data_IF_900571450529
#
_entry.id   IF_900571450529
#
_cell.length_a   1.000
_cell.length_b   1.000
_cell.length_c   1.000
_cell.angle_alpha   90.00
_cell.angle_beta   90.00
_cell.angle_gamma   90.00
#
_symmetry.space_group_name_H-M   'P 1'
#
loop_
_entity.id
_entity.type
_entity.pdbx_description
1 polymer ?
#
# COMPACT_ATOMS: atom_id res chain seq x y z
N UNK A 1 -2.20 7.12 8.19
CA UNK A 1 -2.36 5.90 7.90
C UNK A 1 -1.71 4.84 9.20
N UNK A 2 -3.28 4.58 10.23
CA UNK A 2 -2.51 4.51 11.52
C UNK A 2 -1.92 2.43 11.82
N UNK A 3 -1.17 2.30 12.87
CA UNK A 3 -0.85 1.06 12.78
C UNK A 3 -1.94 -0.10 13.15
N UNK A 4 -2.83 0.43 14.14
CA UNK A 4 -4.21 -0.64 14.35
C UNK A 4 -5.04 -0.73 13.26
N UNK A 5 -5.56 0.15 12.46
CA UNK A 5 -5.66 -0.10 11.21
C UNK A 5 -5.52 -1.02 10.60
N UNK A 6 -4.62 -1.21 9.95
CA UNK A 6 -3.53 -1.67 8.87
C UNK A 6 -3.52 -3.57 9.73
N UNK A 7 -2.97 -3.84 11.18
CA UNK A 7 -3.40 -4.44 11.80
C UNK A 7 -4.50 -5.38 11.85
N UNK A 8 -5.41 -4.68 12.09
CA UNK A 8 -6.84 -5.16 11.99
C UNK A 8 -7.57 -5.53 10.41
N UNK A 9 -6.65 -5.14 8.93
CA UNK A 9 -6.89 -4.87 7.88
C UNK A 9 -6.16 -6.59 7.69
N UNK A 10 -5.17 -6.77 8.44
CA UNK A 10 -4.20 -7.62 8.39
C UNK A 10 -4.53 -9.15 8.57
N UNK A 11 -5.53 -8.65 10.35
CA UNK A 11 -5.95 -9.91 10.69
C UNK A 11 -4.69 -10.16 11.96
N UNK A 12 -4.12 -9.37 11.89
CA UNK A 12 -2.90 -9.50 13.30
C UNK A 12 -3.44 -9.29 14.47
N UNK A 13 -3.45 -10.00 15.41
CA UNK A 13 -3.66 -9.67 16.47
C UNK A 13 -2.76 -9.57 17.88
N UNK A 14 -1.59 -9.78 17.65
CA UNK A 14 -0.20 -9.46 18.32
C UNK A 14 0.50 -8.30 17.78
N UNK A 15 1.44 -8.26 18.54
CA UNK A 15 2.63 -6.97 18.10
C UNK A 15 3.58 -6.99 17.64
N UNK A 16 4.10 -8.90 17.54
CA UNK A 16 5.51 -9.47 17.02
C UNK A 16 5.87 -8.82 15.88
N UNK A 17 4.81 -8.27 15.20
CA UNK A 17 5.54 -7.85 13.17
C UNK A 17 5.11 -6.29 13.38
N UNK A 18 5.20 -5.24 14.82
CA UNK A 18 4.43 -4.09 14.64
C UNK A 18 5.73 -3.44 14.23
N UNK A 19 6.99 -3.85 14.53
CA UNK A 19 8.13 -3.33 14.08
C UNK A 19 8.02 -3.50 11.98
N UNK A 20 7.50 -4.63 11.79
CA UNK A 20 7.38 -4.86 10.30
C UNK A 20 6.44 -3.88 9.69
N UNK A 21 5.48 -4.10 10.41
CA UNK A 21 4.04 -3.47 9.89
C UNK A 21 3.95 -2.13 9.44
N UNK A 22 4.84 -1.12 10.82
CA UNK A 22 5.17 0.25 10.35
C UNK A 22 6.50 0.12 9.44
N UNK A 23 6.96 -0.40 8.80
CA UNK A 23 7.83 -0.14 8.01
C UNK A 23 7.25 -0.27 6.56
N UNK A 24 5.93 -1.36 6.63
CA UNK A 24 5.66 -1.63 5.27
C UNK A 24 4.45 -0.35 4.82
N UNK A 25 4.05 0.15 6.03
CA UNK A 25 3.46 1.53 6.29
C UNK A 25 4.18 2.42 5.68
N UNK A 26 5.38 2.55 5.82
CA UNK A 26 6.05 3.86 5.72
C UNK A 26 6.65 3.66 3.65
N UNK A 27 6.92 2.19 3.75
CA UNK A 27 7.65 2.13 2.47
C UNK A 27 6.10 2.16 1.50
N UNK A 28 4.67 1.56 1.86
CA UNK A 28 3.77 2.09 0.43
C UNK A 28 3.61 3.35 0.68
N UNK A 29 3.42 4.16 1.53
CA UNK A 29 3.94 5.79 1.07
C UNK A 29 4.35 6.25 0.35
N UNK A 30 6.03 6.17 1.16
CA UNK A 30 6.75 6.63 0.09
C UNK A 30 7.06 5.91 -1.20
N UNK A 31 6.34 4.70 -2.28
CA UNK A 31 6.11 4.05 -3.10
C UNK A 31 5.28 5.01 -3.86
N UNK A 32 3.96 4.96 -3.32
CA UNK A 32 2.67 6.11 -3.73
C UNK A 32 3.13 7.45 -3.85
N UNK A 33 4.14 8.32 -2.93
CA UNK A 33 4.17 9.38 -2.98
C UNK A 33 5.61 9.58 -4.36
N UNK A 34 6.09 8.73 -4.77
CA UNK A 34 7.42 8.77 -5.68
C UNK A 34 6.56 8.18 -7.07
N UNK A 35 5.88 7.61 -6.93
CA UNK A 35 4.74 7.58 -8.09
C UNK A 35 3.67 7.98 -9.28
N UNK A 36 3.29 9.00 -8.20
CA UNK A 36 2.50 10.02 -7.89
C UNK A 36 2.79 11.49 -8.00
N UNK A 37 2.25 12.21 -9.24
CA UNK A 37 3.07 13.52 -9.37
C UNK A 37 1.77 14.70 -8.29
N UNK A 38 2.68 15.31 -7.80
CA UNK A 38 1.69 16.56 -6.69
C UNK A 38 0.81 15.45 -5.20
N UNK A 39 1.58 14.32 -5.01
CA UNK A 39 0.63 13.54 -4.15
C UNK A 39 0.33 13.85 -2.86
N UNK A 40 1.33 14.67 -2.36
CA UNK A 40 1.12 15.59 -1.43
C UNK A 40 -0.17 16.57 -1.54
N UNK A 41 -0.20 17.38 -2.61
CA UNK A 41 -1.55 18.49 -2.96
C UNK A 41 -2.58 17.71 -2.88
N UNK A 42 -2.46 16.39 -3.92
CA UNK A 42 -3.91 15.67 -3.58
C UNK A 42 -4.23 14.59 -3.01
N UNK A 43 -3.23 14.36 -1.83
CA UNK A 43 -3.91 13.82 -0.50
C UNK A 43 -4.19 15.32 0.54
N UNK A 44 -4.96 16.34 0.17
CA UNK A 44 -5.71 17.17 0.75
C UNK A 44 -7.47 17.01 0.18
N UNK A 45 -7.38 16.21 -0.94
CA UNK A 45 -8.62 15.46 -1.69
C UNK A 45 -9.05 14.39 -1.06
N UNK A 46 -10.48 14.55 -0.11
CA UNK A 46 -10.60 13.59 0.74
C UNK A 46 -11.18 11.91 -0.10
N UNK A 47 -11.50 12.11 -1.68
CA UNK A 47 -11.63 11.50 -1.94
C UNK A 47 -10.62 10.07 -2.80
N UNK A 48 -9.69 11.24 -3.27
CA UNK A 48 -8.13 10.99 -3.52
C UNK A 48 -7.58 10.00 -2.04
N UNK A 49 -7.54 10.60 -1.38
CA UNK A 49 -6.92 9.75 0.48
C UNK A 49 -7.26 8.47 0.52
N UNK A 50 -8.56 8.49 0.32
CA UNK A 50 -9.60 6.68 0.75
C UNK A 50 -9.13 6.14 -0.77
N UNK A 51 -8.91 6.42 -1.82
CA UNK A 51 -8.55 5.62 -2.64
C UNK A 51 -7.01 5.36 -2.64
N UNK A 52 -6.75 6.20 -2.12
CA UNK A 52 -4.98 6.40 -2.10
C UNK A 52 -4.80 5.52 -0.57
N UNK A 53 -5.75 5.19 0.36
CA UNK A 53 -5.20 4.52 1.38
C UNK A 53 -5.64 2.92 1.23
N UNK A 54 -6.81 2.82 0.49
CA UNK A 54 -6.74 1.63 -0.37
C UNK A 54 -6.25 0.80 -0.92
N UNK A 55 -5.41 1.35 -1.62
CA UNK A 55 -4.12 0.77 -2.80
C UNK A 55 -2.88 0.50 -1.87
N UNK A 56 -2.65 1.41 -0.61
CA UNK A 56 -1.69 1.22 0.40
C UNK A 56 -1.97 -0.45 0.62
N UNK A 57 -3.37 -0.15 1.37
CA UNK A 57 -3.57 -1.41 2.38
C UNK A 57 -3.25 -2.76 0.90
N UNK A 58 -3.47 -2.49 0.24
CA UNK A 58 -3.48 -4.34 -0.82
C UNK A 58 -1.98 -3.82 -1.25
N UNK A 59 -1.16 -3.28 -1.16
CA UNK A 59 -0.03 -3.38 -1.26
C UNK A 59 0.72 -3.97 0.05
N UNK A 60 0.43 -3.39 1.21
CA UNK A 60 0.95 -3.76 2.64
C UNK A 60 0.30 -5.35 2.61
N UNK A 61 -0.48 -5.94 2.37
CA UNK A 61 -0.97 -7.30 2.54
C UNK A 61 -0.17 -8.01 1.58
N UNK A 62 0.29 -7.51 0.36
CA UNK A 62 0.76 -8.37 -0.16
C UNK A 62 2.60 -8.60 0.00
N UNK A 63 2.76 -7.40 0.53
CA UNK A 63 4.31 -7.41 1.21
C UNK A 63 4.36 -8.18 2.62
N UNK A 64 2.93 -8.39 3.52
CA UNK A 64 3.01 -9.01 4.56
C UNK A 64 2.77 -10.56 4.34
N UNK A 65 2.15 -11.08 3.18
CA UNK A 65 1.87 -12.37 2.87
C UNK A 65 2.87 -12.71 2.29
N UNK A 66 3.47 -12.36 1.12
CA UNK A 66 4.58 -12.87 0.26
C UNK A 66 6.20 -12.70 1.55
N UNK A 67 6.00 -12.13 2.74
CA UNK A 67 7.17 -12.35 3.25
C UNK A 67 6.70 -13.77 3.96
N UNK A 68 6.17 -14.14 4.07
CA UNK A 68 4.97 -15.60 4.94
C UNK A 68 5.75 -16.69 3.61
N UNK A 69 5.59 -16.44 2.51
CA UNK A 69 5.71 -17.03 1.44
C UNK A 69 7.04 -17.17 0.63
N UNK A 70 8.01 -17.78 1.12
CA UNK A 70 9.53 -17.98 0.98
C UNK A 70 9.12 -18.71 -0.65
N UNK A 71 9.73 -17.79 -1.93
CA UNK A 71 9.72 -18.61 -2.96
C UNK A 71 8.55 -18.71 -3.53
N UNK A 72 8.09 -17.89 -5.08
CA UNK A 72 7.61 -18.25 -6.16
C UNK A 72 6.84 -17.29 -7.13
N UNK A 73 7.32 -16.83 -8.48
CA UNK A 73 6.53 -16.09 -8.91
C UNK A 73 5.36 -15.46 -8.98
N UNK A 74 4.84 -15.07 -8.37
CA UNK A 74 3.51 -13.99 -7.79
C UNK A 74 4.19 -12.90 -7.88
N UNK A 75 5.40 -12.57 -7.34
CA UNK A 75 5.99 -11.04 -7.37
C UNK A 75 5.88 -10.51 -9.07
N UNK A 76 6.05 -10.87 -9.59
CA UNK A 76 5.83 -10.53 -11.10
C UNK A 76 4.34 -9.80 -11.13
N UNK A 77 3.66 -10.91 -10.76
CA UNK A 77 2.25 -10.44 -11.07
C UNK A 77 1.26 -8.83 -9.93
N UNK A 78 1.91 -9.08 -8.76
CA UNK A 78 1.95 -7.84 -7.73
C UNK A 78 2.17 -7.00 -8.09
N UNK A 79 3.84 -6.72 -8.71
CA UNK A 79 4.48 -5.65 -9.56
C UNK A 79 3.43 -5.15 -10.61
N UNK A 80 3.04 -5.37 -11.72
CA UNK A 80 2.15 -5.60 -12.31
C UNK A 80 0.84 -4.87 -12.02
N UNK A 81 0.18 -5.10 -10.86
CA UNK A 81 -1.37 -4.51 -10.46
C UNK A 81 -1.00 -3.40 -9.70
N UNK A 82 0.25 -3.06 -9.38
CA UNK A 82 0.36 -1.91 -8.72
C UNK A 82 1.02 -0.82 -9.61
N UNK A 83 1.77 -1.66 -10.67
CA UNK A 83 1.90 -0.53 -11.51
C UNK A 83 0.83 -0.39 -12.50
N UNK A 84 -0.39 -1.29 -12.62
CA UNK A 84 -1.80 -0.80 -13.20
C UNK A 84 -2.33 0.48 -12.20
N UNK A 85 -2.63 -0.40 -11.01
CA UNK A 85 -3.30 0.79 -10.16
C UNK A 85 -2.66 2.16 -9.87
N UNK A 86 -1.47 2.44 -10.31
CA UNK A 86 -0.64 3.76 -10.15
C UNK A 86 -1.08 4.31 -11.32
N UNK A 87 -1.00 3.64 -12.43
CA UNK A 87 -1.22 4.08 -13.60
C UNK A 87 -2.81 4.75 -14.14
N UNK A 88 -3.67 4.05 -13.51
CA UNK A 88 -4.92 4.26 -13.10
C UNK A 88 -4.71 5.58 -12.05
N UNK A 89 -4.58 5.54 -11.28
CA UNK A 89 -4.23 7.13 -10.44
C UNK A 89 -4.08 8.46 -11.07
N UNK A 90 -2.71 8.22 -11.85
CA UNK A 90 -2.40 9.37 -12.91
C UNK A 90 -2.93 9.78 -14.33
N UNK A 91 -3.83 8.62 -14.41
CA UNK A 91 -4.48 8.95 -15.49
C UNK A 91 -6.27 9.31 -15.43
N UNK A 92 -7.15 8.95 -14.35
CA UNK A 92 -8.10 9.56 -13.61
C UNK A 92 -8.29 10.82 -13.70
N UNK A 93 -8.75 11.36 -14.41
CA UNK A 93 -9.00 13.07 -14.79
C UNK A 93 -10.22 13.00 -13.72
N UNK A 94 -9.68 14.50 -12.92
CA UNK A 94 -10.34 15.05 -11.93
C UNK A 94 -11.59 15.57 -12.11
#
# INVERSE_FOLDING_TARGET
MDLDFVKNYLRVDNDEDDSLINHLIKSANAYMRGAIDEYDSKMEVEAFKLMAQLVMLTIISEWYDNRLFTKNSNYDKVSKIVTSMIQQLQYSES
#
